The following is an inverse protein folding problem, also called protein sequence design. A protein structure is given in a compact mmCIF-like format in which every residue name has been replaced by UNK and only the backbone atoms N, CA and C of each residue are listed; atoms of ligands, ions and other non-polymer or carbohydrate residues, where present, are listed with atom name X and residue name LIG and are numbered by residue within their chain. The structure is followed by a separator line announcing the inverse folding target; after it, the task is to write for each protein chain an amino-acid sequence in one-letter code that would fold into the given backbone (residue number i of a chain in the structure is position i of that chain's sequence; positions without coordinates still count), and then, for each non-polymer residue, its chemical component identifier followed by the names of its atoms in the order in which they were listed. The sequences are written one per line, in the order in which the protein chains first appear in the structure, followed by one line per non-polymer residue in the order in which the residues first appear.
data_IF_192388298547
#
_entry.id   IF_192388298547
#
_cell.length_a   1.000
_cell.length_b   1.000
_cell.length_c   1.000
_cell.angle_alpha   90.00
_cell.angle_beta   90.00
_cell.angle_gamma   90.00
#
_symmetry.space_group_name_H-M   'P 1'
#
loop_
_entity.id
_entity.type
_entity.pdbx_description
1 polymer ?
#
# COMPACT_ATOMS: atom_id res chain seq x y z
N UNK A 1 38.52 -11.89 38.28
CA UNK A 1 37.52 -12.56 38.91
C UNK A 1 37.04 -13.62 37.52
N UNK A 2 37.51 -14.98 38.33
CA UNK A 2 36.84 -15.93 37.35
C UNK A 2 35.23 -16.18 37.50
N UNK A 3 34.37 -16.73 36.66
CA UNK A 3 33.04 -17.49 36.08
C UNK A 3 32.77 -18.29 37.18
N UNK A 4 31.35 -18.62 37.08
CA UNK A 4 31.14 -19.27 36.27
C UNK A 4 28.93 -19.15 35.78
N UNK A 5 28.81 -19.24 34.64
CA UNK A 5 27.99 -20.33 33.97
C UNK A 5 26.76 -21.62 34.72
N UNK A 6 26.02 -21.23 34.54
CA UNK A 6 25.14 -22.54 34.95
C UNK A 6 24.60 -23.17 33.85
N UNK A 7 25.32 -24.55 33.50
CA UNK A 7 24.77 -26.00 32.77
C UNK A 7 23.47 -26.26 33.57
N UNK A 8 22.29 -26.60 32.89
CA UNK A 8 21.62 -27.40 33.76
C UNK A 8 21.48 -28.77 32.44
N UNK A 9 21.91 -29.29 32.53
CA UNK A 9 21.55 -30.99 31.85
C UNK A 9 21.10 -32.02 32.92
N UNK A 10 19.98 -33.00 32.15
CA UNK A 10 19.34 -34.14 31.92
C UNK A 10 18.85 -34.77 32.97
N UNK A 11 18.12 -35.69 32.64
CA UNK A 11 16.84 -37.28 32.91
C UNK A 11 15.87 -37.08 33.67
N UNK A 12 14.88 -37.61 33.07
CA UNK A 12 15.21 -39.22 32.55
C UNK A 12 13.57 -39.49 31.85
N UNK A 13 13.42 -40.03 30.61
CA UNK A 13 13.30 -41.70 30.50
C UNK A 13 12.06 -41.94 31.22
N UNK A 14 10.90 -42.65 30.84
CA UNK A 14 10.86 -43.31 29.83
C UNK A 14 9.22 -43.83 29.40
N UNK A 15 9.70 -44.72 28.30
CA UNK A 15 8.39 -45.93 28.17
C UNK A 15 7.18 -46.14 28.01
N UNK A 16 6.12 -46.30 27.08
CA UNK A 16 5.84 -47.04 25.83
C UNK A 16 5.20 -46.60 25.25
N UNK A 17 5.48 -47.49 24.10
CA UNK A 17 4.62 -48.45 22.43
C UNK A 17 3.27 -48.57 22.82
N UNK A 18 2.27 -48.49 22.01
CA UNK A 18 1.46 -49.54 21.15
C UNK A 18 0.74 -48.43 20.11
N UNK A 19 1.29 -49.67 19.00
CA UNK A 19 -0.32 -49.65 17.99
C UNK A 19 -0.47 -48.57 16.62
N UNK A 20 -0.21 -49.24 15.59
CA UNK A 20 -0.78 -49.48 14.00
C UNK A 20 -1.29 -48.54 13.80
N UNK A 21 -2.06 -48.38 12.87
CA UNK A 21 -2.90 -47.89 12.06
C UNK A 21 -2.97 -47.73 10.47
N UNK A 22 -2.67 -47.99 9.12
CA UNK A 22 -2.35 -47.34 7.98
C UNK A 22 -3.60 -46.15 7.95
N UNK A 23 -3.74 -45.20 7.04
CA UNK A 23 -4.40 -44.50 6.30
C UNK A 23 -3.81 -43.61 5.31
N UNK A 24 -3.63 -44.14 4.07
CA UNK A 24 -2.97 -43.30 2.88
C UNK A 24 -4.78 -43.14 2.53
N UNK A 25 -4.65 -42.03 1.19
CA UNK A 25 -4.75 -40.88 1.53
C UNK A 25 -6.34 -40.17 0.95
N UNK A 26 -6.29 -38.72 0.66
CA UNK A 26 -6.74 -38.28 -0.29
C UNK A 26 -5.82 -37.34 -1.22
N UNK A 27 -5.63 -37.21 -1.91
CA UNK A 27 -5.52 -36.27 -3.74
C UNK A 27 -6.32 -35.14 -3.04
N UNK A 28 -5.68 -33.96 -3.46
CA UNK A 28 -6.37 -32.33 -4.12
C UNK A 28 -6.90 -31.39 -2.92
N UNK A 29 -6.84 -30.93 -2.75
CA UNK A 29 -7.06 -29.43 -2.99
C UNK A 29 -5.54 -28.79 -3.55
N UNK A 30 -5.92 -28.03 -4.94
CA UNK A 30 -5.37 -27.11 -5.29
C UNK A 30 -6.33 -25.79 -4.85
N UNK A 31 -4.90 -25.13 -3.73
CA UNK A 31 -5.25 -23.56 -3.29
C UNK A 31 -5.91 -22.95 -4.42
N UNK A 32 -6.54 -22.98 -4.97
CA UNK A 32 -7.01 -21.89 -6.65
C UNK A 32 -5.91 -20.80 -6.12
N UNK A 33 -5.22 -20.91 -6.48
CA UNK A 33 -4.33 -19.10 -7.32
C UNK A 33 -5.53 -18.26 -7.88
N UNK A 34 -6.71 -18.12 -7.43
CA UNK A 34 -6.97 -17.00 -7.53
C UNK A 34 -5.86 -15.83 -8.03
N UNK A 35 -5.34 -15.50 -9.12
CA UNK A 35 -4.87 -14.78 -9.51
C UNK A 35 -5.63 -13.32 -9.02
N UNK A 36 -4.64 -12.64 -8.29
CA UNK A 36 -5.66 -11.22 -8.09
C UNK A 36 -5.55 -10.80 -9.16
N UNK A 37 -7.21 -9.89 -9.28
CA UNK A 37 -7.65 -9.29 -10.42
C UNK A 37 -6.82 -8.03 -10.44
N UNK A 38 -6.14 -8.34 -12.16
CA UNK A 38 -4.99 -7.11 -12.31
C UNK A 38 -6.02 -6.10 -12.30
N UNK A 39 -5.52 -5.14 -10.85
CA UNK A 39 -6.31 -4.07 -10.55
C UNK A 39 -5.67 -3.28 -11.99
N UNK A 40 -6.44 -3.11 -13.15
CA UNK A 40 -6.35 -2.53 -13.86
C UNK A 40 -6.37 -1.00 -13.05
N UNK A 41 -5.16 -0.35 -12.89
CA UNK A 41 -4.53 1.02 -12.40
C UNK A 41 -5.09 2.02 -13.49
N UNK A 42 -6.50 2.09 -13.27
CA UNK A 42 -7.49 3.29 -14.01
C UNK A 42 -6.65 4.44 -13.45
N UNK A 43 -6.33 4.82 -14.23
CA UNK A 43 -5.19 6.24 -13.87
C UNK A 43 -6.87 7.25 -14.58
N UNK A 44 -7.03 7.92 -13.55
CA UNK A 44 -8.42 8.73 -13.31
C UNK A 44 -7.99 10.11 -13.22
N UNK A 45 -8.27 11.31 -13.97
CA UNK A 45 -7.82 12.65 -13.59
C UNK A 45 -8.51 13.39 -12.48
N UNK A 46 -7.77 13.93 -11.81
CA UNK A 46 -7.38 14.32 -10.40
C UNK A 46 -7.34 16.19 -10.01
N UNK A 47 -8.02 16.29 -9.38
CA UNK A 47 -7.17 17.64 -8.72
C UNK A 47 -7.18 17.71 -7.53
N UNK A 48 -5.60 17.83 -7.44
CA UNK A 48 -5.33 17.44 -5.71
C UNK A 48 -5.25 18.96 -5.32
N UNK A 49 -5.72 19.22 -4.08
CA UNK A 49 -5.47 20.57 -3.25
C UNK A 49 -4.95 20.34 -2.35
N UNK A 50 -4.05 21.24 -2.12
CA UNK A 50 -3.15 21.19 -1.00
C UNK A 50 -3.16 22.26 0.09
N UNK A 51 -3.25 22.09 1.13
CA UNK A 51 -3.36 23.19 2.13
C UNK A 51 -2.01 24.38 1.97
N UNK A 52 -2.41 25.34 2.28
CA UNK A 52 -1.72 26.75 2.59
C UNK A 52 -0.38 27.05 3.15
N UNK A 53 -0.48 25.80 4.24
CA UNK A 53 0.95 25.45 4.49
C UNK A 53 1.99 24.84 4.25
N UNK A 54 1.48 24.55 2.83
CA UNK A 54 2.66 23.42 2.23
C UNK A 54 3.41 24.42 1.27
N UNK A 55 4.51 24.12 1.40
CA UNK A 55 5.15 24.70 -0.01
C UNK A 55 5.54 24.43 -1.31
N UNK A 56 5.37 25.55 -1.96
CA UNK A 56 5.42 25.15 -3.60
C UNK A 56 6.68 23.85 -4.08
N UNK A 57 7.74 23.56 -3.22
CA UNK A 57 9.30 22.42 -3.69
C UNK A 57 8.63 21.38 -2.99
N UNK A 58 7.59 21.30 -1.67
CA UNK A 58 6.87 20.13 -1.55
C UNK A 58 5.89 19.87 -2.40
N UNK A 59 5.32 20.70 -3.10
CA UNK A 59 4.08 20.20 -4.13
C UNK A 59 5.21 19.76 -5.10
N UNK A 60 5.63 20.07 -5.61
CA UNK A 60 6.94 19.73 -6.81
C UNK A 60 6.93 18.24 -6.82
N UNK A 61 7.82 18.31 -5.14
CA UNK A 61 8.36 16.45 -4.58
C UNK A 61 6.71 15.52 -4.91
N UNK A 62 5.89 16.32 -3.94
CA UNK A 62 4.18 15.02 -4.38
C UNK A 62 3.80 14.80 -6.07
N UNK A 63 4.39 15.80 -6.86
CA UNK A 63 4.33 16.09 -8.55
C UNK A 63 5.15 14.88 -8.79
N UNK A 64 6.44 14.91 -8.76
CA UNK A 64 7.21 13.37 -8.77
C UNK A 64 6.79 12.34 -8.77
N UNK A 65 6.92 12.32 -7.46
CA UNK A 65 6.15 10.91 -6.94
C UNK A 65 5.12 10.66 -7.61
N UNK A 66 4.19 11.55 -7.66
CA UNK A 66 2.98 10.83 -8.54
C UNK A 66 3.57 10.53 -9.89
N UNK A 67 4.53 11.43 -10.56
CA UNK A 67 5.12 10.68 -11.80
C UNK A 67 6.04 9.79 -11.70
N UNK A 68 6.41 9.20 -10.64
CA UNK A 68 6.96 8.03 -10.41
C UNK A 68 6.25 6.52 -10.20
N UNK A 69 5.22 7.35 -9.68
CA UNK A 69 3.87 5.65 -9.18
C UNK A 69 3.54 5.62 -10.46
N UNK A 70 3.68 5.84 -11.82
CA UNK A 70 2.75 5.76 -13.04
C UNK A 70 2.00 6.34 -12.93
N UNK A 71 1.74 7.48 -12.58
CA UNK A 71 0.63 8.31 -12.74
C UNK A 71 0.90 9.80 -13.67
N UNK A 72 0.59 11.04 -13.31
CA UNK A 72 0.74 11.92 -14.93
C UNK A 72 0.45 13.01 -14.03
N UNK A 73 1.52 14.55 -13.69
CA UNK A 73 0.95 15.51 -13.78
C UNK A 73 0.41 16.37 -15.01
N UNK A 74 -0.55 16.98 -14.82
CA UNK A 74 -1.51 17.76 -16.29
C UNK A 74 -1.13 18.77 -16.39
N UNK A 75 -1.32 19.57 -15.00
CA UNK A 75 -1.21 20.75 -14.69
C UNK A 75 -0.69 21.29 -13.34
N UNK A 76 0.08 22.11 -13.33
CA UNK A 76 0.43 22.75 -11.72
C UNK A 76 -0.19 23.58 -11.79
N UNK A 77 -0.77 24.26 -10.47
CA UNK A 77 -1.07 25.90 -10.39
C UNK A 77 -0.71 26.39 -9.61
N UNK A 78 -0.13 27.90 -9.96
CA UNK A 78 0.78 28.79 -9.18
C UNK A 78 -0.46 30.20 -8.25
N UNK A 79 -1.46 29.70 -8.43
CA UNK A 79 -2.86 30.52 -7.67
C UNK A 79 -2.88 29.56 -6.55
N UNK A 80 -3.01 29.02 -6.31
CA UNK A 80 -4.07 27.74 -5.70
C UNK A 80 -2.64 26.20 -5.20
N UNK A 81 -2.07 26.49 -4.09
CA UNK A 81 -1.52 25.20 -4.04
C UNK A 81 -1.78 24.00 -4.28
N UNK A 82 -1.36 23.07 -5.01
CA UNK A 82 -2.45 21.94 -6.59
C UNK A 82 -1.82 21.98 -7.73
N UNK A 83 -2.15 20.96 -7.89
CA UNK A 83 -2.34 20.34 -9.20
C UNK A 83 -2.87 19.05 -9.55
N UNK A 84 -3.43 19.86 -10.55
CA UNK A 84 -4.16 18.29 -11.89
C UNK A 84 -3.19 16.87 -12.55
N UNK A 85 -3.37 15.86 -11.77
CA UNK A 85 -2.55 15.02 -12.06
C UNK A 85 -4.07 13.61 -12.93
N UNK A 86 -3.50 12.44 -14.01
CA UNK A 86 -3.56 11.59 -13.91
C UNK A 86 -3.16 10.82 -12.60
N UNK A 87 -3.85 10.14 -11.87
CA UNK A 87 -3.47 9.45 -10.22
C UNK A 87 -4.13 7.79 -10.34
N UNK A 88 -3.07 7.10 -10.26
CA UNK A 88 -3.67 5.65 -9.88
C UNK A 88 -4.59 5.35 -8.81
N UNK A 89 -5.50 4.51 -8.88
CA UNK A 89 -6.12 3.61 -7.42
C UNK A 89 -5.52 3.79 -5.93
N UNK A 90 -4.36 3.21 -6.62
CA UNK A 90 -3.31 3.02 -5.58
C UNK A 90 -2.66 4.19 -4.77
N UNK A 91 -1.82 5.09 -5.87
CA UNK A 91 -2.07 6.94 -5.25
C UNK A 91 -2.97 7.48 -4.51
N UNK A 92 -4.37 7.36 -5.31
CA UNK A 92 -5.47 8.01 -4.55
C UNK A 92 -5.29 7.66 -3.10
N UNK A 93 -5.48 6.10 -3.07
CA UNK A 93 -5.84 5.72 -1.79
C UNK A 93 -4.15 6.18 -0.82
N UNK A 94 -3.69 6.38 -1.33
CA UNK A 94 -2.43 7.18 -0.37
C UNK A 94 -3.06 8.57 0.19
N UNK A 95 -3.15 9.18 -0.83
CA UNK A 95 -3.61 10.90 -0.91
C UNK A 95 -4.81 11.03 0.03
N UNK A 96 -5.56 9.87 -0.13
CA UNK A 96 -6.91 10.00 0.48
C UNK A 96 -6.60 9.80 2.04
N UNK A 97 -5.15 9.00 2.32
CA UNK A 97 -4.82 8.94 3.72
C UNK A 97 -4.01 10.09 4.17
N UNK A 98 -3.47 11.44 3.56
CA UNK A 98 -2.93 12.48 3.57
C UNK A 98 -3.94 13.86 3.53
N UNK A 99 -5.72 13.31 3.26
CA UNK A 99 -6.54 13.89 3.42
C UNK A 99 -6.58 14.71 4.64
N UNK A 100 -6.66 16.09 5.47
CA UNK A 100 -6.87 16.70 6.70
C UNK A 100 -5.43 16.82 6.91
N UNK A 101 -4.59 16.29 6.36
CA UNK A 101 -2.81 16.63 7.32
C UNK A 101 -2.28 18.00 6.18
N UNK A 102 -2.02 17.30 5.17
CA UNK A 102 -1.08 18.16 4.23
C UNK A 102 -1.97 18.26 2.92
N UNK A 103 -3.24 17.71 2.58
CA UNK A 103 -4.14 17.55 1.33
C UNK A 103 -5.18 18.39 2.07
N UNK A 104 -6.10 19.38 1.14
CA UNK A 104 -7.09 20.20 1.46
C UNK A 104 -8.09 19.46 0.96
N UNK A 105 -8.38 19.40 -0.18
CA UNK A 105 -9.16 18.18 -1.01
C UNK A 105 -8.85 17.35 -2.14
N UNK A 106 -9.23 16.44 -2.58
CA UNK A 106 -8.86 15.99 -3.76
C UNK A 106 -10.52 14.86 -4.83
N UNK A 107 -10.34 16.11 -5.63
CA UNK A 107 -11.85 16.02 -6.71
C UNK A 107 -11.54 15.41 -8.21
N UNK A 108 -12.55 14.68 -8.39
CA UNK A 108 -12.04 14.58 -9.81
C UNK A 108 -12.42 15.50 -10.75
N UNK A 109 -11.63 15.45 -11.99
CA UNK A 109 -11.80 16.49 -13.04
C UNK A 109 -12.96 16.50 -14.12
N UNK A 110 -13.52 17.11 -14.04
CA UNK A 110 -14.81 17.08 -14.81
C UNK A 110 -14.76 18.10 -16.37
N UNK A 111 -15.41 17.86 -17.18
CA UNK A 111 -15.88 18.70 -18.36
C UNK A 111 -16.69 19.67 -17.97
N UNK A 112 -16.73 20.56 -18.38
CA UNK A 112 -18.07 21.63 -17.77
C UNK A 112 -18.38 21.95 -19.47
N UNK A 113 -19.54 21.71 -19.61
CA UNK A 113 -20.83 22.23 -20.75
C UNK A 113 -21.20 22.81 -21.15
N UNK A 114 -21.35 24.13 -21.69
CA UNK A 114 -21.96 25.12 -21.36
C UNK A 114 -22.83 24.93 -22.93
N UNK A 115 -24.13 25.60 -22.34
CA UNK A 115 -25.66 25.93 -22.97
C UNK A 115 -25.97 26.58 -24.00
#
# INVERSE_FOLDING_TARGET
MRRPEYKWLCCCKAALYTTIHRFLPPIRRLSSISSPPSRINMASKYIVMFKDNVSEDQIKEYAAQVNSGGGEVTQMYGIIPGFAAKITDDQLQQFQSLQGDIIASIEPDQIVTTQ
#
